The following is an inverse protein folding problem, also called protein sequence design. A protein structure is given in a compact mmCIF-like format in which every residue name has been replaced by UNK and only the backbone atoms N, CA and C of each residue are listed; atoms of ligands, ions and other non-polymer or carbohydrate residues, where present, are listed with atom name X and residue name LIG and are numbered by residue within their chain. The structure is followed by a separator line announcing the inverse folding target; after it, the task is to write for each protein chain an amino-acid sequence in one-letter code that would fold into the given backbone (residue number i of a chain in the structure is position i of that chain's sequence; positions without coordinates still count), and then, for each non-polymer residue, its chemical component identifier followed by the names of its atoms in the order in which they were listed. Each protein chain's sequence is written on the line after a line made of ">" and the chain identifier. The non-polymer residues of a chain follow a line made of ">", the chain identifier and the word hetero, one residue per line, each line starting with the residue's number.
data_IF_138824315362
#
_entry.id   IF_138824315362
#
_cell.length_a   1.000
_cell.length_b   1.000
_cell.length_c   1.000
_cell.angle_alpha   90.00
_cell.angle_beta   90.00
_cell.angle_gamma   90.00
#
_symmetry.space_group_name_H-M   'P 1'
#
loop_
_entity.id
_entity.type
_entity.pdbx_description
1 polymer ?
#
# COMPACT_ATOMS: atom_id res chain seq x y z
N UNK A 1 10.74 17.64 -0.10
CA UNK A 1 10.07 16.85 0.16
C UNK A 1 11.02 15.74 -0.90
N UNK A 2 11.73 14.75 0.11
CA UNK A 2 12.35 13.81 -0.65
C UNK A 2 11.22 12.33 -1.18
N UNK A 3 11.73 11.54 -1.95
CA UNK A 3 10.90 9.95 -2.28
C UNK A 3 12.37 9.30 -2.20
N UNK A 4 11.31 8.53 -0.72
CA UNK A 4 11.68 7.10 -0.41
C UNK A 4 12.81 6.28 -1.82
N UNK A 5 13.94 6.08 -1.10
CA UNK A 5 14.65 5.21 -2.14
C UNK A 5 14.31 3.85 -1.94
N UNK A 6 14.69 3.22 -4.04
CA UNK A 6 14.26 1.81 -3.68
C UNK A 6 14.25 0.87 -2.43
N UNK A 7 16.22 0.66 -2.58
CA UNK A 7 16.07 -0.05 -1.59
C UNK A 7 15.85 -0.21 -0.25
N UNK A 8 15.57 1.49 0.54
CA UNK A 8 15.30 1.73 1.40
C UNK A 8 13.46 1.39 1.79
N UNK A 9 12.93 1.39 0.76
CA UNK A 9 11.33 0.93 0.58
C UNK A 9 11.62 -0.65 0.42
N UNK A 10 11.94 -1.36 0.05
CA UNK A 10 11.94 -2.80 -0.36
C UNK A 10 12.70 -3.38 1.33
N UNK A 11 13.60 -3.06 1.45
CA UNK A 11 14.21 -3.46 3.09
C UNK A 11 13.42 -3.21 3.97
N UNK A 12 12.51 -2.06 4.51
CA UNK A 12 11.40 -1.95 5.46
C UNK A 12 10.22 -2.90 4.64
N UNK A 13 9.84 -3.03 3.95
CA UNK A 13 9.01 -4.09 3.31
C UNK A 13 9.51 -5.46 3.98
N UNK A 14 10.62 -5.46 3.34
CA UNK A 14 10.93 -6.76 3.93
C UNK A 14 11.22 -7.53 5.49
N UNK A 15 11.54 -6.06 5.97
CA UNK A 15 11.72 -6.65 7.35
C UNK A 15 10.39 -6.80 8.24
N UNK A 16 9.37 -5.70 7.97
CA UNK A 16 8.05 -5.91 8.47
C UNK A 16 7.35 -6.58 7.92
N UNK A 17 7.72 -7.55 6.89
CA UNK A 17 6.73 -8.45 6.29
C UNK A 17 7.46 -9.93 7.05
N UNK A 18 8.86 -9.35 7.18
CA UNK A 18 9.60 -10.61 7.22
C UNK A 18 9.70 -11.84 6.22
N UNK A 19 9.86 -11.01 5.41
CA UNK A 19 9.99 -11.81 3.86
C UNK A 19 11.39 -12.18 3.78
N UNK A 20 11.76 -13.68 4.02
CA UNK A 20 12.85 -13.77 3.33
C UNK A 20 13.49 -13.57 2.20
N UNK A 21 12.84 -12.86 1.44
CA UNK A 21 13.93 -12.68 -0.14
C UNK A 21 13.83 -11.01 -0.49
N UNK A 22 14.15 -10.15 -0.64
CA UNK A 22 13.71 -9.22 -1.51
C UNK A 22 12.86 -9.04 -2.96
N UNK A 23 13.17 -10.04 -3.24
CA UNK A 23 11.57 -10.18 -4.18
C UNK A 23 10.67 -10.91 -4.11
N UNK A 24 10.34 -11.72 -2.90
CA UNK A 24 9.03 -11.51 -2.42
C UNK A 24 8.37 -10.04 -1.69
N UNK A 25 9.40 -9.34 -0.92
CA UNK A 25 8.82 -8.70 -0.23
C UNK A 25 8.45 -7.44 -1.81
N UNK A 26 9.15 -7.17 -3.02
CA UNK A 26 9.06 -6.09 -3.99
C UNK A 26 7.53 -6.94 -4.60
N UNK A 27 7.13 -8.60 -4.55
CA UNK A 27 6.22 -8.85 -5.30
C UNK A 27 4.68 -8.22 -4.85
N UNK A 28 4.59 -8.43 -2.71
CA UNK A 28 4.24 -7.84 -2.09
C UNK A 28 3.65 -6.29 -2.81
N UNK A 29 4.61 -5.62 -2.51
CA UNK A 29 4.45 -4.10 -2.73
C UNK A 29 3.94 -4.02 -4.25
N UNK A 30 4.06 -4.30 -5.49
CA UNK A 30 3.35 -4.30 -6.42
C UNK A 30 2.10 -4.73 -6.51
N UNK A 31 1.78 -5.72 -5.79
CA UNK A 31 0.15 -5.91 -5.60
C UNK A 31 -1.01 -5.04 -5.06
N UNK A 32 -0.33 -4.86 -3.51
CA UNK A 32 -0.80 -4.02 -2.49
C UNK A 32 -0.91 -2.65 -3.62
N UNK A 33 0.29 -1.84 -3.96
CA UNK A 33 0.28 -0.53 -4.67
C UNK A 33 -0.73 -0.40 -6.03
N UNK A 34 -0.86 -1.66 -6.32
CA UNK A 34 -1.19 -1.96 -7.76
C UNK A 34 -3.27 -1.63 -7.17
N UNK A 35 -3.59 -2.20 -6.32
CA UNK A 35 -4.53 -2.08 -5.71
C UNK A 35 -5.05 -0.90 -5.52
N UNK A 36 -4.16 -0.45 -4.59
CA UNK A 36 -4.42 0.97 -3.61
C UNK A 36 -4.58 1.79 -4.75
N UNK A 37 -3.87 1.93 -5.70
CA UNK A 37 -3.89 3.34 -6.58
C UNK A 37 -5.17 3.13 -6.91
N UNK A 38 -6.33 2.42 -7.53
CA UNK A 38 -7.58 2.10 -7.96
C UNK A 38 -8.57 2.57 -6.98
N UNK A 39 -8.11 2.82 -5.67
CA UNK A 39 -8.45 3.48 -4.68
C UNK A 39 -8.54 5.32 -4.40
N UNK A 40 -7.54 5.53 -4.62
CA UNK A 40 -7.13 7.09 -4.60
C UNK A 40 -7.02 7.74 -6.13
N UNK A 41 -7.54 9.08 -5.89
CA UNK A 41 -7.91 9.97 -7.03
C UNK A 41 -7.16 11.28 -6.50
N UNK A 42 -6.98 11.71 -7.92
CA UNK A 42 -6.39 13.34 -7.60
C UNK A 42 -5.43 13.61 -7.01
N UNK A 43 -5.01 14.53 -6.43
CA UNK A 43 -3.61 15.16 -5.64
C UNK A 43 -3.43 14.38 -4.74
N UNK A 44 -4.12 13.84 -3.82
CA UNK A 44 -3.93 12.64 -2.95
C UNK A 44 -2.68 11.31 -3.54
N UNK A 45 -3.47 10.86 -4.76
CA UNK A 45 -2.45 9.67 -5.64
C UNK A 45 -1.00 10.41 -6.11
N UNK A 46 -1.12 11.43 -6.55
CA UNK A 46 -0.02 12.24 -7.11
C UNK A 46 1.06 12.86 -5.78
N UNK A 47 0.58 12.97 -5.15
CA UNK A 47 1.39 13.45 -4.07
C UNK A 47 2.16 12.50 -3.43
N UNK A 48 1.36 11.07 -2.94
CA UNK A 48 1.95 9.53 -2.42
C UNK A 48 2.80 9.21 -3.49
N UNK A 49 2.27 9.33 -4.63
CA UNK A 49 3.41 8.17 -5.57
C UNK A 49 4.46 9.38 -5.38
N UNK A 50 4.83 10.68 -5.59
CA UNK A 50 5.83 11.44 -5.51
C UNK A 50 6.99 11.04 -4.54
N UNK A 51 6.46 10.13 -2.61
CA UNK A 51 7.09 10.36 -2.14
C UNK A 51 7.64 9.00 -2.31
N UNK A 52 7.15 8.10 -3.20
CA UNK A 52 7.48 6.61 -3.19
C UNK A 52 8.56 6.53 -4.30
N UNK A 53 9.32 5.50 -4.44
CA UNK A 53 10.40 4.90 -5.47
C UNK A 53 9.80 5.09 -6.64
N UNK A 54 10.56 5.20 -7.53
CA UNK A 54 10.10 5.72 -9.46
C UNK A 54 9.09 4.15 -9.38
N UNK A 55 9.71 3.54 -9.37
CA UNK A 55 8.71 1.89 -10.20
C UNK A 55 7.49 1.58 -9.36
N UNK A 56 7.61 2.57 -8.34
CA UNK A 56 6.38 1.72 -7.33
C UNK A 56 5.71 3.00 -7.66
N UNK A 57 5.87 4.18 -7.51
CA UNK A 57 4.84 5.33 -8.49
C UNK A 57 4.32 5.15 -9.62
N UNK A 58 5.11 4.49 -9.99
CA UNK A 58 4.03 4.11 -12.00
C UNK A 58 2.93 3.41 -11.58
N UNK A 59 3.60 2.82 -10.55
CA UNK A 59 2.73 1.29 -10.51
C UNK A 59 1.12 1.94 -9.56
N UNK A 60 1.34 3.00 -8.78
CA UNK A 60 0.49 3.27 -7.68
C UNK A 60 -0.32 4.48 -9.03
N UNK A 61 0.60 4.97 -10.18
CA UNK A 61 -0.04 6.13 -10.96
C UNK A 61 -0.85 4.75 -12.02
N UNK A 62 -0.68 3.82 -12.44
CA UNK A 62 -1.38 3.04 -13.88
C UNK A 62 -1.86 1.56 -12.40
N UNK A 63 -2.96 2.53 -11.95
CA UNK A 63 -3.75 1.12 -11.14
C UNK A 63 -4.31 0.14 -11.53
N UNK A 64 -4.87 -1.24 -11.25
CA UNK A 64 -5.38 -1.98 -11.81
C UNK A 64 -6.80 -1.30 -11.54
N UNK A 65 -8.08 -1.25 -12.55
CA UNK A 65 -9.14 -1.08 -12.37
C UNK A 65 -10.04 -1.51 -11.91
N UNK A 66 -10.65 -1.46 -10.75
CA UNK A 66 -11.69 -1.84 -9.68
C UNK A 66 -13.02 -0.99 -10.19
N UNK A 67 -13.99 -1.85 -10.07
CA UNK A 67 -15.23 -1.29 -10.53
C UNK A 67 -15.73 -0.32 -9.48
N UNK A 68 -15.34 -0.82 -8.09
CA UNK A 68 -16.18 -0.04 -6.86
C UNK A 68 -14.84 0.08 -5.73
N UNK A 69 -14.94 0.58 -4.82
CA UNK A 69 -14.31 0.87 -3.93
C UNK A 69 -14.47 -0.06 -2.87
N UNK A 70 -13.56 -0.88 -2.71
CA UNK A 70 -13.34 -2.01 -1.99
C UNK A 70 -12.93 -1.73 -0.41
N UNK A 71 -14.40 -2.35 0.71
CA UNK A 71 -13.59 -1.93 1.80
C UNK A 71 -12.25 -2.76 2.74
N UNK A 72 -11.97 -2.69 3.82
CA UNK A 72 -10.81 -3.22 4.03
C UNK A 72 -10.52 -4.55 3.64
N UNK A 73 -11.17 -5.56 4.13
CA UNK A 73 -12.04 -6.53 3.99
C UNK A 73 -11.86 -7.45 2.77
N UNK A 74 -12.00 -6.90 1.65
CA UNK A 74 -12.56 -7.02 0.43
C UNK A 74 -10.53 -6.72 -0.17
N UNK A 75 -10.17 -5.84 -0.15
CA UNK A 75 -8.95 -5.31 -0.20
C UNK A 75 -8.23 -6.50 -0.21
N UNK A 76 -8.22 -6.97 1.38
CA UNK A 76 -7.35 -8.03 1.48
C UNK A 76 -7.69 -9.39 0.79
N UNK A 77 -8.59 -9.47 0.95
CA UNK A 77 -9.21 -11.12 -0.25
C UNK A 77 -8.82 -10.61 -1.37
N UNK A 78 -8.46 -9.47 -2.29
CA UNK A 78 -8.37 -8.54 -3.43
C UNK A 78 -6.96 -9.22 -3.52
N UNK A 79 -6.50 -9.31 -2.83
CA UNK A 79 -4.68 -9.11 -2.71
C UNK A 79 -4.16 -11.01 -2.70
N UNK A 80 -5.43 -11.44 -1.85
CA UNK A 80 -4.76 -12.65 -1.83
C UNK A 80 -5.04 -13.55 -2.81
N UNK A 81 -5.86 -12.72 -3.60
CA UNK A 81 -6.20 -13.43 -5.63
C UNK A 81 -5.13 -13.52 -6.66
N UNK A 82 -4.85 -12.50 -6.30
CA UNK A 82 -3.25 -12.20 -7.05
C UNK A 82 -2.21 -12.69 -6.85
N UNK A 83 -1.81 -13.28 -5.29
CA UNK A 83 -0.83 -13.69 -5.01
C UNK A 83 -0.63 -15.31 -4.22
N UNK A 84 0.01 -15.91 -5.50
CA UNK A 84 -0.38 -17.42 -5.48
C UNK A 84 0.21 -17.66 -4.19
N UNK A 85 -0.93 -19.02 -3.52
CA UNK A 85 -0.57 -19.98 -2.43
C UNK A 85 -1.14 -18.31 -1.16
N UNK A 86 -1.64 -17.48 -1.13
CA UNK A 86 -1.76 -16.76 0.06
C UNK A 86 -3.15 -16.88 0.39
N UNK A 87 -3.33 -17.27 1.89
CA UNK A 87 -4.40 -17.21 2.45
C UNK A 87 -4.92 -15.53 2.68
N UNK A 88 -6.09 -15.81 3.50
CA UNK A 88 -6.70 -14.54 3.92
C UNK A 88 -5.51 -13.64 5.23
N UNK A 89 -5.33 -14.46 6.01
CA UNK A 89 -4.15 -13.91 7.31
C UNK A 89 -2.90 -13.74 6.55
N UNK A 90 -2.21 -14.54 5.78
CA UNK A 90 -1.07 -13.55 5.26
C UNK A 90 -1.24 -12.61 3.93
N UNK A 91 -2.12 -12.87 3.52
CA UNK A 91 -2.63 -11.18 2.43
C UNK A 91 -2.90 -10.32 3.65
N UNK A 92 -3.88 -10.23 4.58
CA UNK A 92 -3.83 -9.04 5.66
C UNK A 92 -2.37 -8.71 5.83
N UNK A 93 -1.19 -9.64 6.13
CA UNK A 93 0.17 -9.35 6.61
C UNK A 93 0.97 -8.88 5.51
N UNK A 94 0.50 -9.07 4.62
CA UNK A 94 1.38 -8.54 3.17
C UNK A 94 0.73 -7.39 3.09
N UNK A 95 -0.40 -6.90 2.98
CA UNK A 95 -0.92 -5.40 3.03
C UNK A 95 -0.53 -4.81 4.05
N UNK A 96 -0.10 -4.86 5.38
CA UNK A 96 -0.55 -4.12 6.39
C UNK A 96 1.21 -3.89 6.37
N UNK A 97 2.40 -5.21 5.83
CA UNK A 97 3.39 -4.60 5.90
C UNK A 97 3.69 -3.34 4.93
N UNK A 98 2.75 -3.79 3.75
CA UNK A 98 3.42 -2.30 2.64
C UNK A 98 3.09 -1.45 2.67
N UNK A 99 1.69 -1.16 3.28
CA UNK A 99 0.61 0.30 3.72
C UNK A 99 1.35 0.76 5.18
N UNK A 100 2.04 0.08 5.53
CA UNK A 100 2.76 0.71 7.02
C UNK A 100 4.21 1.27 6.52
N UNK A 101 4.85 0.88 5.60
CA UNK A 101 5.76 1.90 4.73
C UNK A 101 5.55 2.79 4.09
N UNK A 102 4.05 2.56 3.31
CA UNK A 102 3.67 3.74 2.77
C UNK A 102 3.20 4.64 3.26
N UNK A 103 2.68 4.78 4.51
CA UNK A 103 2.14 5.65 5.79
C UNK A 103 3.41 6.42 6.20
N UNK A 104 4.89 5.61 6.42
CA UNK A 104 6.15 6.29 6.54
C UNK A 104 6.55 7.20 5.07
N UNK A 105 6.28 6.54 4.52
CA UNK A 105 6.63 7.33 3.25
C UNK A 105 5.50 8.61 3.04
N UNK A 106 4.90 8.45 3.26
CA UNK A 106 3.56 9.83 2.87
C UNK A 106 3.61 10.85 4.53
N UNK A 107 3.74 10.26 5.79
CA UNK A 107 3.66 11.33 6.66
C UNK A 107 2.72 11.29 7.22
N UNK A 108 2.18 11.98 8.63
CA UNK A 108 0.91 12.26 9.15
C UNK A 108 -0.04 13.22 8.16
N UNK A 109 0.34 14.52 7.26
CA UNK A 109 -0.85 15.27 6.89
C UNK A 109 -1.09 14.47 5.35
N UNK A 110 0.11 13.98 4.30
CA UNK A 110 -0.93 13.06 3.37
C UNK A 110 -1.88 12.06 4.30
N UNK A 111 -1.56 11.36 4.92
CA UNK A 111 -1.84 9.90 5.49
C UNK A 111 -3.30 10.67 5.71
N UNK A 112 -3.57 11.89 6.22
CA UNK A 112 -5.32 11.97 6.92
C UNK A 112 -5.78 12.25 5.71
N UNK A 113 -5.36 13.08 4.50
CA UNK A 113 -5.98 13.21 3.45
C UNK A 113 -6.18 12.06 2.51
N UNK A 114 -5.07 10.94 2.59
CA UNK A 114 -5.56 9.49 1.78
C UNK A 114 -6.19 9.05 2.67
N UNK A 115 -6.54 8.56 3.80
CA UNK A 115 -7.38 7.99 4.87
C UNK A 115 -8.94 8.93 4.58
N UNK A 116 -8.83 10.20 4.30
CA UNK A 116 -10.49 10.50 3.97
C UNK A 116 -10.97 10.03 2.63
N UNK A 117 -10.50 9.44 1.72
CA UNK A 117 -10.41 9.07 0.45
C UNK A 117 -11.33 7.63 0.59
N UNK A 118 -10.49 7.05 1.38
CA UNK A 118 -10.93 5.50 1.93
C UNK A 118 -11.87 5.03 2.57
N UNK A 119 -13.01 3.76 2.62
CA UNK A 119 -13.76 3.68 3.04
C UNK A 119 -13.34 3.03 4.81
N UNK A 120 -13.86 3.16 5.91
CA UNK A 120 -13.39 3.04 7.11
C UNK A 120 -12.94 1.90 7.28
N UNK A 121 -11.79 1.83 8.32
CA UNK A 121 -11.09 0.57 8.56
C UNK A 121 -9.55 0.35 7.97
N UNK A 122 -9.33 1.24 6.87
CA UNK A 122 -7.90 1.19 6.48
C UNK A 122 -7.02 1.74 7.33
N UNK A 123 -7.26 2.63 8.51
CA UNK A 123 -5.94 3.11 9.21
C UNK A 123 -5.82 2.08 9.81
N UNK A 124 -6.25 1.22 10.52
CA UNK A 124 -6.21 -0.31 10.31
C UNK A 124 -4.69 -1.36 9.58
N UNK A 125 -5.20 -0.90 8.72
CA UNK A 125 -4.21 -1.87 7.39
C UNK A 125 -2.76 -1.33 7.71
N UNK A 126 -3.19 0.76 7.35
CA UNK A 126 -2.17 1.21 7.59
C UNK A 126 -0.97 1.37 8.54
N UNK A 127 -1.53 1.01 9.78
CA UNK A 127 -1.18 0.76 10.88
C UNK A 127 -1.11 2.10 11.69
N UNK A 128 -1.93 3.00 11.10
CA UNK A 128 -2.39 4.10 11.86
C UNK A 128 -3.36 4.27 12.85
N UNK A 129 -3.71 5.21 13.95
CA UNK A 129 -4.75 5.91 14.53
C UNK A 129 -5.86 6.25 13.63
N UNK A 130 -6.68 6.50 14.10
CA UNK A 130 -8.05 6.76 13.21
C UNK A 130 -8.07 8.31 13.46
N UNK A 131 -8.53 9.36 12.05
CA UNK A 131 -8.29 10.84 11.86
C UNK A 131 -9.39 11.12 12.67
N UNK A 132 -8.94 11.86 13.79
CA UNK A 132 -10.48 12.58 14.16
C UNK A 132 -10.93 13.68 13.22
#
# INVERSE_FOLDING_TARGET
>A
MVRMRWQAFLDAVRERGEYPTAHEAERAARTVLALLGAHLVGEERAELAARLPETFAMILLNPLQAAEPLDPERFVRATAAWIDGASAETAKWDVSAVLSVVADAAGEDLMSRVLLQLPPGYELLFGRPRPD
#
